data_IF_828305288452
#
_entry.id   IF_828305288452
#
_cell.length_a   1.000
_cell.length_b   1.000
_cell.length_c   1.000
_cell.angle_alpha   90.00
_cell.angle_beta   90.00
_cell.angle_gamma   90.00
#
_symmetry.space_group_name_H-M   'P 1'
#
loop_
_entity.id
_entity.type
_entity.pdbx_description
1 polymer ?
#
# COMPACT_ATOMS: atom_id res chain seq x y z
N UNK A 1 -6.84 -6.63 -5.43
CA UNK A 1 -6.45 -6.11 -6.83
C UNK A 1 -5.71 -7.16 -7.55
N UNK A 2 -5.95 -7.32 -8.72
CA UNK A 2 -4.96 -8.09 -9.62
C UNK A 2 -3.80 -7.37 -9.63
N UNK A 3 -2.77 -8.07 -10.06
CA UNK A 3 -1.40 -7.60 -10.26
C UNK A 3 -0.21 -8.63 -10.25
N UNK A 4 1.10 -7.97 -9.90
CA UNK A 4 2.73 -8.93 -9.66
C UNK A 4 3.14 -8.40 -8.65
N UNK A 5 3.75 -9.43 -7.66
CA UNK A 5 4.36 -9.39 -6.86
C UNK A 5 5.59 -8.68 -7.50
N UNK A 6 5.81 -7.60 -6.75
CA UNK A 6 7.18 -6.91 -7.07
C UNK A 6 8.62 -6.37 -5.89
N UNK A 7 7.59 -7.43 -4.49
CA UNK A 7 8.51 -7.51 -3.63
C UNK A 7 7.61 -8.20 -2.63
N UNK A 8 8.33 -8.58 -1.61
CA UNK A 8 7.92 -8.79 -0.18
C UNK A 8 8.48 -9.69 0.57
N UNK A 9 8.42 -9.71 2.03
CA UNK A 9 9.50 -9.45 3.14
C UNK A 9 8.84 -9.35 4.30
N UNK A 10 10.09 -9.02 5.50
CA UNK A 10 9.95 -8.52 6.83
C UNK A 10 10.65 -6.80 6.72
N UNK A 11 10.17 -6.64 7.87
CA UNK A 11 10.40 -5.64 7.76
C UNK A 11 11.35 -5.33 9.53
N UNK A 12 12.33 -5.21 9.33
CA UNK A 12 13.13 -4.83 10.30
C UNK A 12 13.89 -3.03 10.55
N UNK A 13 13.84 -2.82 11.88
CA UNK A 13 13.81 -1.48 12.24
C UNK A 13 13.38 -0.42 11.35
N UNK A 14 11.85 -0.89 11.50
CA UNK A 14 11.20 0.21 10.62
C UNK A 14 11.92 0.59 9.13
N UNK A 15 12.45 -0.87 8.35
CA UNK A 15 13.05 -0.67 6.93
C UNK A 15 12.88 -1.68 6.39
N UNK A 16 12.14 -1.85 5.62
CA UNK A 16 12.35 -2.49 4.26
C UNK A 16 12.80 -2.72 3.17
N UNK A 17 13.37 -3.65 2.50
CA UNK A 17 14.21 -4.19 1.51
C UNK A 17 13.75 -4.47 0.23
N UNK A 18 13.61 -3.63 -0.76
CA UNK A 18 12.75 -3.61 -1.52
C UNK A 18 13.69 -3.48 -3.62
N UNK A 19 13.41 -4.02 -4.38
CA UNK A 19 14.02 -4.06 -5.84
C UNK A 19 15.72 -3.83 -5.83
N UNK A 20 16.77 -4.72 -6.12
CA UNK A 20 17.99 -4.18 -6.14
C UNK A 20 18.09 -3.97 -4.59
N UNK A 21 18.11 -4.05 -3.33
CA UNK A 21 18.53 -3.86 -2.33
C UNK A 21 18.35 -2.21 -1.88
N UNK A 22 17.54 -1.56 -2.80
CA UNK A 22 16.80 -0.22 -1.73
C UNK A 22 16.11 -0.31 -1.05
N UNK A 23 16.76 0.16 -0.07
CA UNK A 23 16.13 0.36 1.82
C UNK A 23 14.77 1.77 1.39
N UNK A 24 13.79 1.12 2.13
CA UNK A 24 12.43 2.18 2.25
C UNK A 24 12.28 1.99 3.90
N UNK A 25 12.25 3.47 4.19
CA UNK A 25 11.96 3.84 5.56
C UNK A 25 10.47 3.81 5.64
N UNK A 26 9.45 2.71 6.36
CA UNK A 26 8.27 2.96 6.73
C UNK A 26 7.61 4.32 7.32
N UNK A 27 8.61 4.70 8.11
CA UNK A 27 7.67 6.16 8.76
C UNK A 27 7.92 7.35 7.78
N UNK A 28 9.32 7.14 6.44
CA UNK A 28 8.99 7.87 4.78
C UNK A 28 8.14 7.51 4.56
N UNK A 29 7.52 6.66 4.18
CA UNK A 29 6.50 5.86 3.09
C UNK A 29 5.17 6.82 3.31
N UNK A 30 4.74 6.18 4.91
CA UNK A 30 3.44 6.44 5.69
C UNK A 30 3.17 7.55 6.39
N UNK A 31 4.58 8.71 5.93
CA UNK A 31 4.95 9.94 6.67
C UNK A 31 4.23 10.00 8.17
N UNK A 32 4.41 8.90 8.81
CA UNK A 32 4.20 8.57 10.43
C UNK A 32 5.69 8.53 10.92
N UNK A 33 5.81 8.56 12.41
CA UNK A 33 6.66 8.01 13.45
C UNK A 33 6.06 6.94 14.11
N UNK A 34 6.87 5.93 14.12
CA UNK A 34 6.21 4.77 15.26
C UNK A 34 7.50 3.57 14.57
N UNK A 35 6.93 3.04 15.81
CA UNK A 35 7.81 1.29 15.52
C UNK A 35 6.76 0.35 15.34
N UNK A 36 5.80 0.80 15.07
CA UNK A 36 4.25 -0.28 14.76
C UNK A 36 4.38 -1.32 14.10
N UNK A 37 5.43 -1.12 13.22
CA UNK A 37 5.91 -2.32 11.29
C UNK A 37 7.59 -2.95 12.07
N UNK A 38 7.80 -2.66 12.88
CA UNK A 38 9.09 -3.40 13.34
C UNK A 38 8.58 -4.52 13.66
N UNK A 39 9.73 -5.78 13.48
CA UNK A 39 9.21 -7.05 12.72
C UNK A 39 7.80 -7.33 12.32
N UNK A 40 7.00 -6.60 11.29
CA UNK A 40 6.26 -7.15 10.81
C UNK A 40 6.55 -7.58 8.97
N UNK A 41 5.71 -7.34 8.40
CA UNK A 41 6.17 -7.60 6.99
C UNK A 41 5.50 -6.79 5.94
N UNK A 42 5.97 -6.90 4.66
CA UNK A 42 5.15 -6.14 3.69
C UNK A 42 5.13 -7.01 2.12
N UNK A 43 4.01 -6.33 1.61
CA UNK A 43 4.23 -6.82 0.76
C UNK A 43 4.15 -5.66 -0.66
N UNK A 44 4.04 -5.95 -2.09
CA UNK A 44 4.34 -4.72 -2.89
C UNK A 44 3.69 -5.38 -3.94
N UNK A 45 2.85 -4.66 -4.65
CA UNK A 45 2.12 -5.35 -5.95
C UNK A 45 1.89 -4.23 -6.75
N UNK A 46 2.11 -4.72 -7.56
CA UNK A 46 2.69 -3.43 -9.30
C UNK A 46 1.63 -4.04 -10.14
N UNK A 47 0.53 -3.00 -10.36
CA UNK A 47 -1.02 -3.09 -11.17
C UNK A 47 -0.50 -2.71 -12.45
N UNK A 48 -0.11 -3.14 -13.35
CA UNK A 48 -0.14 -3.19 -15.24
C UNK A 48 -1.42 -2.54 -15.23
N UNK A 49 -1.45 -1.90 -17.12
CA UNK A 49 -2.75 -1.06 -16.89
C UNK A 49 -3.56 -2.09 -17.70
N UNK A 50 -3.69 -3.18 -17.95
CA UNK A 50 -4.60 -4.48 -18.20
C UNK A 50 -4.95 -4.90 -17.01
N UNK A 51 -4.76 -5.18 -15.79
CA UNK A 51 -4.63 -5.66 -14.15
C UNK A 51 -6.22 -4.96 -13.49
N UNK A 52 -6.68 -5.28 -12.96
CA UNK A 52 -7.94 -4.57 -11.74
C UNK A 52 -7.28 -4.00 -11.19
N UNK A 53 -7.54 -2.35 -11.49
CA UNK A 53 -7.59 -1.76 -10.54
C UNK A 53 -8.02 -1.15 -9.22
N UNK A 54 -9.07 -1.99 -8.95
CA UNK A 54 -10.03 -2.11 -7.74
C UNK A 54 -8.88 -2.24 -6.62
N UNK A 55 -9.05 -1.98 -5.80
CA UNK A 55 -8.39 -2.46 -4.51
C UNK A 55 -9.71 -2.44 -3.19
N UNK A 56 -9.53 -4.14 -2.53
CA UNK A 56 -10.47 -5.04 -2.08
C UNK A 56 -10.00 -5.20 -0.58
N UNK A 57 -10.70 -5.09 0.41
CA UNK A 57 -9.73 -5.50 1.91
C UNK A 57 -9.51 -6.76 1.97
N UNK A 58 -7.85 -7.00 2.23
CA UNK A 58 -7.25 -8.21 2.72
C UNK A 58 -8.12 -9.06 3.65
N UNK A 59 -8.50 -8.30 4.35
CA UNK A 59 -9.25 -9.04 5.81
C UNK A 59 -10.41 -7.90 6.61
N UNK A 60 -10.79 -8.83 7.57
CA UNK A 60 -11.66 -7.56 8.60
C UNK A 60 -10.99 -6.65 9.23
N UNK A 61 -11.18 -5.58 9.01
CA UNK A 61 -10.46 -4.21 10.04
C UNK A 61 -11.29 -3.34 9.76
N UNK A 62 -11.20 -2.05 11.07
CA UNK A 62 -11.46 -0.90 11.06
C UNK A 62 -10.43 0.31 10.70
N UNK A 63 -10.71 1.10 9.56
CA UNK A 63 -10.84 2.12 8.98
C UNK A 63 -10.06 3.06 10.54
N UNK A 64 -8.76 3.95 10.66
CA UNK A 64 -8.30 4.28 11.42
C UNK A 64 -8.11 5.97 11.33
N UNK A 65 -7.50 5.80 9.73
CA UNK A 65 -6.64 7.00 9.14
C UNK A 65 -7.02 6.90 7.79
N UNK A 66 -6.96 8.17 7.22
CA UNK A 66 -6.48 8.01 5.83
C UNK A 66 -5.63 9.99 5.84
N UNK A 67 -4.73 9.31 5.45
CA UNK A 67 -3.47 10.58 4.82
C UNK A 67 -3.35 11.01 3.43
N UNK A 68 -3.53 11.85 2.99
CA UNK A 68 -2.73 11.94 1.55
C UNK A 68 -1.80 12.59 1.61
N UNK A 69 -0.54 11.85 0.77
CA UNK A 69 0.68 12.84 1.05
C UNK A 69 1.06 13.13 -0.52
N UNK A 70 1.60 14.36 -0.90
CA UNK A 70 1.46 14.75 -2.19
C UNK A 70 3.19 14.91 -2.78
N UNK A 71 3.59 14.73 -4.16
CA UNK A 71 4.38 14.10 -4.37
C UNK A 71 4.48 14.36 -6.11
N UNK A 72 5.93 13.67 -6.60
CA UNK A 72 5.86 13.38 -7.87
C UNK A 72 5.01 12.26 -8.08
N UNK A 73 5.11 12.09 -9.34
CA UNK A 73 4.15 10.61 -10.55
C UNK A 73 5.14 10.19 -11.05
N UNK A 74 6.55 9.90 -10.44
CA UNK A 74 7.37 9.40 -11.73
C UNK A 74 6.89 7.45 -11.58
N UNK A 75 7.29 7.21 -12.74
CA UNK A 75 6.81 5.71 -12.85
C UNK A 75 7.04 4.63 -12.21
N UNK A 76 6.09 3.62 -11.69
CA UNK A 76 6.40 2.78 -10.54
C UNK A 76 7.12 1.22 -11.27
N UNK A 77 6.53 1.82 -12.90
CA UNK A 77 7.38 -0.10 -13.54
C UNK A 77 9.38 -0.34 -13.31
N UNK A 78 9.17 -1.37 -13.51
CA UNK A 78 10.67 -1.88 -12.90
C UNK A 78 11.76 -1.20 -13.09
N UNK A 79 11.67 -0.67 -14.29
CA UNK A 79 13.10 -0.12 -14.68
C UNK A 79 13.19 1.32 -14.23
N UNK A 80 12.30 2.36 -13.66
CA UNK A 80 12.34 3.36 -12.53
C UNK A 80 12.02 3.07 -11.13
N UNK A 81 11.69 1.83 -10.38
CA UNK A 81 12.08 1.39 -8.94
C UNK A 81 13.29 0.92 -8.69
N UNK A 82 14.19 0.49 -9.66
CA UNK A 82 15.51 -0.06 -10.10
C UNK A 82 16.43 1.17 -10.01
N UNK A 83 16.05 2.45 -10.58
CA UNK A 83 17.16 3.40 -10.72
C UNK A 83 16.76 4.97 -9.77
N UNK A 84 15.43 4.85 -9.37
CA UNK A 84 14.86 6.17 -8.15
C UNK A 84 15.24 5.58 -6.89
N UNK A 85 16.00 6.22 -6.44
CA UNK A 85 16.35 5.70 -4.69
C UNK A 85 14.95 6.47 -4.26
N UNK A 86 13.91 5.24 -3.23
CA UNK A 86 13.18 6.07 -2.75
C UNK A 86 12.03 6.42 -3.12
N UNK A 87 11.36 5.96 -4.27
CA UNK A 87 10.35 6.11 -5.47
C UNK A 87 9.04 5.88 -4.67
N UNK A 88 8.89 5.24 -4.11
CA UNK A 88 7.52 4.80 -3.48
C UNK A 88 7.37 6.26 -2.66
N UNK A 89 8.15 6.68 -1.54
CA UNK A 89 8.62 7.59 -0.60
C UNK A 89 8.39 8.78 -1.22
N UNK A 90 8.73 9.21 -2.58
CA UNK A 90 8.94 10.67 -3.63
C UNK A 90 7.74 10.34 -3.92
N UNK A 91 6.70 9.45 -4.49
CA UNK A 91 5.19 9.86 -5.03
C UNK A 91 4.43 10.39 -4.51
N UNK A 92 3.46 11.06 -5.39
CA UNK A 92 1.71 11.03 -4.12
C UNK A 92 1.24 9.81 -4.18
N UNK A 93 1.00 9.62 -3.23
CA UNK A 93 0.07 8.40 -2.28
C UNK A 93 -0.85 8.94 -1.50
N UNK A 94 -1.79 8.03 -1.11
CA UNK A 94 -2.84 7.95 -0.02
C UNK A 94 -2.56 6.53 0.32
N UNK A 95 -2.34 6.87 2.31
CA UNK A 95 -2.22 5.89 2.85
C UNK A 95 -3.44 5.90 3.81
N UNK A 96 -3.89 4.70 3.86
CA UNK A 96 -5.04 4.19 4.53
C UNK A 96 -4.23 3.21 5.83
N UNK A 97 -4.51 3.88 6.86
CA UNK A 97 -3.95 2.67 8.48
C UNK A 97 -5.55 2.70 8.77
N UNK A 98 -5.11 0.36 8.66
CA UNK A 98 -6.33 0.00 9.55
C UNK A 98 -5.90 -1.14 10.90
N UNK A 99 -6.69 -1.29 11.66
CA UNK A 99 -5.86 -2.31 12.60
C UNK A 99 -7.80 -2.94 13.09
N UNK A 100 -7.94 -4.24 13.46
CA UNK A 100 -7.96 -5.15 13.88
C UNK A 100 -7.25 -5.72 15.57
N UNK A 101 -8.38 -6.80 15.85
CA UNK A 101 -7.61 -7.31 17.44
C UNK A 101 -6.02 -7.34 17.43
N UNK A 102 -5.84 -8.01 16.38
CA UNK A 102 -5.03 -9.09 16.30
C UNK A 102 -3.39 -8.43 15.79
N UNK A 103 -3.20 -7.34 15.09
CA UNK A 103 -2.53 -6.44 14.24
C UNK A 103 -3.32 -5.27 13.27
N UNK A 104 -2.27 -4.18 13.05
CA UNK A 104 -2.24 -3.05 12.19
C UNK A 104 -1.93 -3.41 11.01
N UNK A 105 -2.73 -2.88 9.80
CA UNK A 105 -2.40 -2.56 8.27
C UNK A 105 -2.48 -1.07 8.09
N UNK A 106 -1.34 -0.99 7.22
CA UNK A 106 -1.40 0.11 6.50
C UNK A 106 -1.13 -0.27 4.85
N UNK A 107 -2.24 0.46 4.03
CA UNK A 107 -2.39 -0.09 2.72
C UNK A 107 -2.15 1.38 2.16
N UNK A 108 -1.35 1.67 1.34
CA UNK A 108 -0.53 2.64 0.62
C UNK A 108 -0.27 2.42 -1.06
N UNK A 109 -1.32 3.37 -1.39
CA UNK A 109 -1.36 3.47 -2.85
C UNK A 109 -1.19 4.29 -3.37
N UNK A 110 -0.13 4.06 -4.30
CA UNK A 110 1.05 4.82 -4.79
C UNK A 110 0.38 5.34 -6.37
N UNK A 111 0.75 6.49 -6.70
CA UNK A 111 0.43 7.21 -7.72
C UNK A 111 1.51 7.20 -8.73
N UNK A 112 1.60 6.74 -9.74
CA UNK A 112 2.48 6.94 -11.00
C UNK A 112 2.05 8.13 -11.84
N UNK A 113 3.28 7.95 -13.00
CA UNK A 113 3.17 9.11 -14.42
C UNK A 113 1.35 8.25 -14.98
N UNK A 114 0.42 8.94 -15.41
CA UNK A 114 -0.65 9.36 -15.96
C UNK A 114 -1.87 8.42 -15.05
N UNK A 115 -0.96 8.45 -13.46
CA UNK A 115 -2.05 7.68 -12.97
C UNK A 115 -2.14 8.86 -11.81
N UNK A 116 -2.14 9.99 -11.68
CA UNK A 116 -2.23 10.77 -10.30
C UNK A 116 -3.98 10.18 -9.94
N UNK A 117 -4.67 9.59 -10.23
CA UNK A 117 -6.08 9.69 -9.87
C UNK A 117 -6.25 8.47 -8.54
N UNK A 118 -6.29 8.54 -7.18
CA UNK A 118 -6.74 7.19 -6.21
C UNK A 118 -8.26 7.96 -5.90
N UNK A 119 -9.43 7.25 -6.15
CA UNK A 119 -10.69 7.21 -5.64
C UNK A 119 -10.91 5.98 -4.59
N UNK A 120 -10.97 6.21 -3.25
CA UNK A 120 -11.61 6.22 -2.27
C UNK A 120 -13.21 5.76 -2.25
N UNK A 121 -13.87 4.77 -1.83
CA UNK A 121 -15.31 4.24 -2.01
C UNK A 121 -15.77 5.18 -1.47
N UNK A 122 -15.59 5.87 -0.39
CA UNK A 122 -16.64 6.32 0.75
C UNK A 122 -15.92 8.09 0.65
N UNK A 123 -14.75 8.48 0.26
CA UNK A 123 -14.17 9.78 -0.05
C UNK A 123 -14.27 10.33 -1.00
N UNK A 124 -14.84 9.70 -2.52
CA UNK A 124 -14.23 10.23 -3.59
C UNK A 124 -13.06 10.41 -3.87
N UNK A 125 -12.89 11.39 -5.17
CA UNK A 125 -11.79 11.69 -5.40
C UNK A 125 -10.59 12.14 -4.33
N UNK A 126 -9.26 11.74 -4.48
CA UNK A 126 -8.31 12.05 -2.91
C UNK A 126 -7.38 12.87 -4.08
N UNK A 127 -6.45 11.82 -5.01
CA UNK A 127 -5.63 12.16 -5.76
C UNK A 127 -6.20 12.30 -7.27
N UNK A 128 -5.47 13.60 -8.24
CA UNK A 128 -4.20 14.44 -7.92
C UNK A 128 -5.04 15.37 -7.15
N UNK A 129 -4.29 15.89 -5.99
CA UNK A 129 -4.64 17.53 -5.14
C UNK A 129 -4.09 18.70 -6.35
N UNK A 130 -4.75 18.60 -6.89
CA UNK A 130 -4.77 19.78 -7.99
C UNK A 130 -4.47 20.61 -6.96
N UNK A 131 -4.83 20.81 -5.91
CA UNK A 131 -4.76 22.31 -4.98
C UNK A 131 -3.96 21.69 -3.76
N UNK A 132 -3.76 20.83 -2.97
CA UNK A 132 -3.18 20.33 -2.30
C UNK A 132 -1.72 19.97 -2.18
N UNK A 133 -0.71 21.11 -1.84
CA UNK A 133 0.75 20.87 -1.68
C UNK A 133 0.55 20.59 -0.71
N UNK A 134 -0.12 20.14 0.56
CA UNK A 134 0.44 20.15 1.78
C UNK A 134 -0.14 18.07 2.49
N UNK A 135 0.24 17.91 2.96
CA UNK A 135 -0.18 16.38 3.76
C UNK A 135 -1.63 16.95 4.49
N UNK A 136 -2.94 16.00 3.99
CA UNK A 136 -4.13 16.43 4.58
C UNK A 136 -4.45 14.85 4.89
N UNK A 137 -5.13 15.01 6.12
CA UNK A 137 -5.89 13.90 6.54
C UNK A 137 -7.38 14.03 6.46
N UNK A 138 -8.01 12.70 6.16
CA UNK A 138 -9.34 12.70 5.88
C UNK A 138 -10.21 11.93 6.54
N UNK A 139 -9.60 11.06 7.15
CA UNK A 139 -10.23 10.28 8.03
C UNK A 139 -9.34 10.56 9.61
N UNK A 140 -10.24 10.62 10.87
CA UNK A 140 -9.49 10.40 12.04
C UNK A 140 -9.90 8.99 13.02
N UNK A 141 -9.27 8.68 14.11
CA UNK A 141 -9.85 7.66 15.20
C UNK A 141 -10.84 7.53 16.03
N UNK A 142 -11.49 8.87 15.37
CA UNK A 142 -13.15 9.16 16.19
C UNK A 142 -13.78 8.76 15.04
N UNK A 143 -13.46 8.53 14.21
CA UNK A 143 -14.90 7.94 13.40
C UNK A 143 -14.92 6.57 12.59
N UNK A 144 -13.98 5.69 13.53
CA UNK A 144 -13.69 4.36 13.03
C UNK A 144 -14.43 3.48 11.85
N UNK A 145 -14.08 3.45 11.12
CA UNK A 145 -14.96 2.72 9.79
C UNK A 145 -14.56 1.19 9.72
N UNK A 146 -15.43 0.59 9.80
CA UNK A 146 -15.33 -1.37 9.97
C UNK A 146 -15.86 -1.61 8.26
N UNK A 147 -14.83 -2.39 7.56
CA UNK A 147 -14.90 -2.86 6.10
C UNK A 147 -14.20 -4.50 6.74
N UNK A 148 -15.21 -5.10 5.62
CA UNK A 148 -15.51 -6.80 5.30
C UNK A 148 -14.08 -6.94 4.41
N UNK A 149 -13.60 -8.12 4.85
CA UNK A 149 -12.74 -8.50 3.27
C UNK A 149 -13.43 -8.87 2.31
N UNK A 150 -12.77 -8.42 1.19
CA UNK A 150 -13.40 -8.40 0.21
C UNK A 150 -14.00 -7.37 -0.17
N UNK A 151 -14.20 -6.47 0.45
CA UNK A 151 -15.37 -5.03 0.67
C UNK A 151 -14.35 -3.92 -0.18
N UNK A 152 -14.58 -3.60 -1.37
CA UNK A 152 -14.03 -2.81 -2.04
C UNK A 152 -13.74 -0.89 -1.61
N UNK A 153 -12.24 -0.72 -1.43
CA UNK A 153 -11.98 0.51 -0.35
C UNK A 153 -11.52 1.62 -1.54
N UNK A 154 -11.25 1.44 -2.77
CA UNK A 154 -10.87 2.24 -3.61
C UNK A 154 -10.81 1.51 -4.75
N UNK A 155 -9.91 2.87 -5.99
CA UNK A 155 -9.82 2.39 -7.19
C UNK A 155 -8.45 3.52 -7.94
N UNK A 156 -7.38 2.99 -8.41
CA UNK A 156 -6.44 3.55 -9.30
C UNK A 156 -7.37 3.92 -10.21
N UNK A 157 -6.94 5.08 -11.02
CA UNK A 157 -7.91 5.01 -12.65
C UNK A 157 -6.83 4.99 -13.67
N UNK A 158 -5.57 4.39 -13.44
CA UNK A 158 -4.14 4.18 -14.76
C UNK A 158 -3.56 2.85 -13.64
N UNK A 159 -3.04 2.18 -14.12
CA UNK A 159 -1.16 1.66 -13.59
C UNK A 159 -0.45 2.05 -12.39
N UNK A 160 -0.71 1.19 -11.43
CA UNK A 160 -0.13 1.52 -10.00
C UNK A 160 0.59 0.74 -9.39
N UNK A 161 1.11 1.23 -7.72
CA UNK A 161 1.32 -0.04 -7.05
C UNK A 161 0.49 0.56 -5.59
N UNK A 162 0.84 -1.10 -5.21
CA UNK A 162 -0.39 -0.87 -3.82
C UNK A 162 0.90 -1.60 -2.74
N UNK A 163 1.51 -0.99 -1.82
CA UNK A 163 1.79 -1.64 -0.27
C UNK A 163 1.55 -1.87 0.77
N UNK A 164 1.27 -2.83 0.68
CA UNK A 164 0.79 -3.39 2.14
C UNK A 164 1.70 -3.35 3.26
N UNK A 165 1.64 -2.77 4.14
CA UNK A 165 2.43 -3.15 5.47
C UNK A 165 1.45 -3.74 6.83
N UNK A 166 2.46 -4.91 7.36
CA UNK A 166 1.14 -5.71 8.51
C UNK A 166 2.55 -5.29 9.69
N UNK A 167 1.76 -4.65 10.48
CA UNK A 167 2.62 -4.80 12.09
C UNK A 167 2.58 -6.56 12.44
N UNK A 168 3.74 -6.88 13.53
CA UNK A 168 3.75 -8.11 14.35
C UNK A 168 2.93 -8.76 13.99
N UNK A 169 2.95 -10.05 12.97
CA UNK A 169 2.03 -10.98 12.87
C UNK A 169 3.14 -12.85 12.66
N UNK A 170 2.42 -13.60 13.11
CA UNK A 170 3.01 -14.74 13.28
C UNK A 170 2.62 -15.70 12.30
N UNK A 171 1.68 -15.28 10.95
CA UNK A 171 1.69 -15.90 10.28
C UNK A 171 2.82 -15.71 9.10
N UNK A 172 3.46 -17.34 8.42
CA UNK A 172 4.22 -17.34 7.39
C UNK A 172 2.98 -17.08 5.90
N UNK A 173 4.56 -16.47 4.98
CA UNK A 173 3.72 -16.42 3.38
C UNK A 173 3.61 -17.44 3.05
N UNK A 174 2.37 -17.96 2.09
CA UNK A 174 1.92 -19.10 1.43
C UNK A 174 3.54 -19.25 0.63
N UNK A 175 3.44 -20.91 0.26
CA UNK A 175 4.64 -21.08 -1.03
C UNK A 175 4.73 -20.79 -1.95
N UNK A 176 3.20 -20.14 -2.50
CA UNK A 176 3.39 -19.67 -3.78
C UNK A 176 3.93 -18.29 -3.71
N UNK A 177 3.96 -17.57 -3.01
CA UNK A 177 4.56 -16.10 -3.05
C UNK A 177 6.20 -16.03 -3.67
N UNK A 178 6.28 -15.52 -4.41
CA UNK A 178 7.66 -15.42 -5.42
C UNK A 178 7.21 -13.96 -5.94
N UNK A 179 8.21 -13.06 -5.72
CA UNK A 179 8.56 -12.11 -6.55
C UNK A 179 8.35 -12.31 -8.39
N UNK A 180 7.86 -11.65 -9.22
CA UNK A 180 7.55 -11.54 -10.00
C UNK A 180 6.14 -12.38 -10.91
N UNK A 181 5.55 -13.11 -9.83
CA UNK A 181 4.49 -13.94 -9.78
C UNK A 181 3.18 -12.90 -9.62
N UNK A 182 2.35 -13.48 -10.94
CA UNK A 182 0.88 -13.13 -10.87
C UNK A 182 0.00 -13.54 -9.39
N UNK A 183 -0.70 -11.99 -8.88
CA UNK A 183 -1.60 -12.64 -7.94
C UNK A 183 -2.71 -12.21 -8.49
N UNK A 184 -3.75 -12.86 -8.57
CA UNK A 184 -5.47 -12.03 -8.54
C UNK A 184 -6.04 -11.87 -7.43
N UNK A 185 -7.67 -11.25 -7.34
CA UNK A 185 -7.94 -11.09 -6.31
C UNK A 185 -8.79 -12.41 -5.50
N UNK A 186 -8.35 -12.51 -4.44
CA UNK A 186 -8.81 -13.72 -3.54
C UNK A 186 -7.83 -14.72 -3.39
N UNK A 187 -6.63 -14.26 -3.95
CA UNK A 187 -5.37 -15.57 -3.53
C UNK A 187 -5.16 -15.25 -2.31
N UNK A 188 -4.83 -16.26 -1.55
CA UNK A 188 -4.07 -16.05 -0.18
C UNK A 188 -2.60 -15.80 -0.44
N UNK A 189 -2.15 -14.99 0.36
CA UNK A 189 -1.02 -14.18 0.45
C UNK A 189 -0.33 -14.87 1.58
N UNK A 190 -1.00 -15.07 3.25
CA UNK A 190 -0.62 -16.12 4.08
C UNK A 190 -1.11 -17.23 4.80
N UNK A 191 -0.33 -18.23 4.75
CA UNK A 191 -1.14 -19.36 5.65
C UNK A 191 -1.40 -19.02 6.65
N UNK A 192 -3.11 -19.59 6.74
CA UNK A 192 -4.10 -19.69 7.26
C UNK A 192 -3.98 -20.98 8.31
N UNK A 193 -3.78 -20.77 9.33
CA UNK A 193 -3.75 -22.00 10.65
C UNK A 193 -5.24 -22.14 11.48
#
# INVERSE_FOLDING_TARGET
CDGTIAGYGNINDNTFIHAKKHKYSVNELIHEKGNDYNNGKFINIYLEPKDCHRIYMPCDASLVKVTHIPGSLYSVATYATEGIKKLYSRNERVVLSFQNDQYKMTLVMVGAVNVGCVTLSDYGIIAPAKYRNSITEFHNKEDMKYYSKGQEIGMFNLGSTVIILLSKINNDWTENINTKEKILIRDNIFKVY
#
